data_IF_291353564196
#
_entry.id   IF_291353564196
#
_cell.length_a   1.000
_cell.length_b   1.000
_cell.length_c   1.000
_cell.angle_alpha   90.00
_cell.angle_beta   90.00
_cell.angle_gamma   90.00
#
_symmetry.space_group_name_H-M   'P 1'
#
loop_
_entity.id
_entity.type
_entity.pdbx_description
1 polymer ?
#
# COMPACT_ATOMS: atom_id res chain seq x y z
N UNK A 1 2.87 -10.44 -10.27
CA UNK A 1 1.93 -10.66 -8.83
C UNK A 1 0.74 -10.21 -8.92
N UNK A 2 -0.22 -11.01 -8.68
CA UNK A 2 -1.62 -10.79 -8.94
C UNK A 2 -2.44 -10.10 -8.30
N UNK A 3 -3.59 -9.55 -8.40
CA UNK A 3 -4.35 -8.90 -7.23
C UNK A 3 -4.94 -9.54 -6.67
N UNK A 4 -4.37 -10.19 -5.09
CA UNK A 4 -4.20 -10.81 -4.31
C UNK A 4 -5.04 -10.38 -2.80
N UNK A 5 -5.47 -8.42 -3.49
CA UNK A 5 -6.07 -8.33 -2.11
C UNK A 5 -7.58 -8.84 -1.97
N UNK A 6 -8.41 -8.31 -0.44
CA UNK A 6 -9.51 -8.03 -0.06
C UNK A 6 -10.18 -7.12 -1.72
N UNK A 7 -11.51 -7.97 -1.88
CA UNK A 7 -12.27 -7.22 -3.33
C UNK A 7 -12.06 -7.51 -4.33
N UNK A 8 -10.39 -7.98 -4.62
CA UNK A 8 -9.95 -8.08 -5.93
C UNK A 8 -10.91 -9.32 -6.04
N UNK A 9 -11.29 -9.75 -7.55
CA UNK A 9 -12.06 -11.10 -8.05
C UNK A 9 -10.69 -11.64 -8.59
N UNK A 10 -10.98 -13.51 -8.75
CA UNK A 10 -10.18 -13.89 -9.41
C UNK A 10 -11.23 -14.88 -10.43
N UNK A 11 -10.62 -14.06 -11.85
CA UNK A 11 -10.99 -14.79 -13.09
C UNK A 11 -10.32 -14.79 -13.88
N UNK A 12 -10.58 -14.98 -15.44
CA UNK A 12 -9.28 -15.09 -16.49
C UNK A 12 -8.51 -14.05 -16.76
N UNK A 13 -9.16 -12.89 -16.39
CA UNK A 13 -8.25 -11.90 -16.12
C UNK A 13 -6.90 -11.78 -15.45
N UNK A 14 -6.67 -12.16 -14.49
CA UNK A 14 -5.92 -12.45 -13.16
C UNK A 14 -4.87 -13.52 -14.06
N UNK A 15 -3.50 -12.88 -13.17
CA UNK A 15 -2.27 -13.22 -13.43
C UNK A 15 -2.41 -14.66 -13.12
N UNK A 16 -3.52 -15.72 -14.00
CA UNK A 16 -2.71 -16.94 -14.03
C UNK A 16 -2.55 -17.69 -15.11
N UNK A 17 -1.52 -18.44 -14.84
CA UNK A 17 -0.67 -19.17 -16.27
C UNK A 17 -1.06 -20.93 -15.64
N UNK A 18 -2.02 -21.48 -17.03
CA UNK A 18 -2.10 -22.72 -16.62
C UNK A 18 -1.82 -23.43 -18.08
N UNK A 19 -0.50 -24.58 -16.95
CA UNK A 19 -0.19 -25.47 -17.79
C UNK A 19 -0.46 -26.59 -18.01
N UNK A 20 -0.93 -27.38 -18.78
CA UNK A 20 -1.30 -28.56 -19.18
C UNK A 20 0.37 -29.79 -19.23
N UNK A 21 -0.09 -30.49 -18.45
CA UNK A 21 1.03 -31.82 -18.14
C UNK A 21 0.27 -32.97 -19.20
N UNK A 22 1.06 -33.64 -20.01
CA UNK A 22 0.68 -34.81 -20.68
C UNK A 22 1.65 -36.25 -20.16
N UNK A 23 0.62 -37.24 -20.59
CA UNK A 23 1.18 -38.67 -20.77
C UNK A 23 2.99 -38.92 -20.63
N UNK A 24 3.21 -37.94 -22.15
CA UNK A 24 4.56 -38.58 -22.73
C UNK A 24 5.65 -37.55 -21.77
N UNK A 25 5.10 -36.95 -20.57
CA UNK A 25 6.27 -36.31 -19.60
C UNK A 25 6.17 -34.75 -20.18
N UNK A 26 5.83 -34.21 -21.36
CA UNK A 26 5.37 -32.86 -21.85
C UNK A 26 4.84 -31.92 -21.13
N UNK A 27 4.75 -30.67 -21.40
CA UNK A 27 4.19 -29.84 -20.83
C UNK A 27 3.98 -28.73 -21.68
N UNK A 28 3.48 -28.23 -21.75
CA UNK A 28 2.87 -27.08 -22.89
C UNK A 28 1.85 -25.82 -21.73
N UNK A 29 2.12 -24.37 -22.07
CA UNK A 29 1.16 -23.57 -21.48
C UNK A 29 -0.06 -23.43 -22.36
N UNK A 30 -1.58 -23.19 -22.02
CA UNK A 30 -2.78 -22.89 -22.34
C UNK A 30 -3.50 -22.12 -22.28
N UNK A 31 -4.13 -22.06 -23.16
CA UNK A 31 -4.55 -20.43 -22.98
C UNK A 31 -6.63 -20.70 -23.14
N UNK A 32 -6.65 -21.56 -23.75
CA UNK A 32 -8.18 -21.78 -24.11
C UNK A 32 -8.84 -22.57 -23.25
N UNK A 33 -8.48 -22.05 -21.25
CA UNK A 33 -9.28 -22.35 -20.11
C UNK A 33 -10.52 -21.52 -19.17
N UNK A 34 -11.11 -21.67 -18.55
CA UNK A 34 -12.12 -20.92 -17.89
C UNK A 34 -12.03 -21.47 -16.62
N UNK A 35 -12.39 -19.87 -16.14
CA UNK A 35 -12.72 -20.06 -14.17
C UNK A 35 -14.73 -20.46 -14.43
N UNK A 36 -14.79 -21.61 -13.75
CA UNK A 36 -16.26 -21.78 -13.57
C UNK A 36 -17.02 -21.07 -12.35
N UNK A 37 -16.38 -20.86 -11.55
CA UNK A 37 -16.64 -20.27 -10.25
C UNK A 37 -15.94 -18.97 -9.69
N UNK A 38 -15.86 -17.51 -10.88
CA UNK A 38 -15.49 -16.37 -10.14
C UNK A 38 -15.46 -16.13 -8.65
N UNK A 39 -14.40 -15.44 -7.79
CA UNK A 39 -14.15 -15.43 -6.35
C UNK A 39 -13.99 -14.17 -6.31
N UNK A 40 -14.80 -13.39 -4.98
CA UNK A 40 -14.23 -11.95 -4.79
C UNK A 40 -13.13 -12.81 -3.46
N UNK A 41 -11.72 -12.35 -3.29
CA UNK A 41 -11.35 -12.44 -2.17
C UNK A 41 -11.85 -11.46 -1.07
N UNK A 42 -12.07 -12.35 0.13
CA UNK A 42 -12.42 -11.61 1.65
C UNK A 42 -11.36 -11.82 2.40
N UNK A 43 -10.86 -10.64 3.33
CA UNK A 43 -9.45 -10.57 4.56
C UNK A 43 -9.49 -12.00 4.88
N UNK A 44 -8.37 -12.92 5.35
CA UNK A 44 -8.26 -13.82 6.09
C UNK A 44 -8.81 -15.28 5.81
N UNK A 45 -9.80 -14.81 4.15
CA UNK A 45 -10.45 -16.01 3.33
C UNK A 45 -9.63 -16.85 3.02
N UNK A 46 -9.96 -18.15 2.63
CA UNK A 46 -9.32 -19.07 1.25
C UNK A 46 -10.73 -19.32 0.56
N UNK A 47 -10.03 -18.59 -0.81
CA UNK A 47 -11.37 -18.73 -2.03
C UNK A 47 -10.67 -20.32 -2.87
N UNK A 48 -11.45 -20.79 -3.47
CA UNK A 48 -11.30 -21.31 -4.07
C UNK A 48 -11.71 -21.32 -5.63
N UNK A 49 -11.51 -21.39 -6.35
CA UNK A 49 -11.61 -20.82 -7.97
C UNK A 49 -11.38 -22.59 -8.69
N UNK A 50 -12.55 -22.53 -9.11
CA UNK A 50 -12.34 -23.68 -10.16
C UNK A 50 -11.62 -23.45 -11.68
N UNK A 51 -10.66 -23.97 -12.00
CA UNK A 51 -9.88 -23.92 -13.47
C UNK A 51 -10.10 -25.33 -14.51
N UNK A 52 -11.13 -24.78 -15.16
CA UNK A 52 -11.10 -26.17 -16.18
C UNK A 52 -10.51 -25.80 -17.87
N UNK A 53 -9.97 -26.79 -18.20
CA UNK A 53 -9.77 -27.10 -19.16
C UNK A 53 -9.30 -28.23 -19.95
N UNK A 54 -10.38 -28.20 -21.03
CA UNK A 54 -11.09 -29.23 -21.72
C UNK A 54 -11.90 -29.97 -20.67
N UNK A 55 -11.91 -31.52 -20.68
CA UNK A 55 -13.05 -32.20 -19.99
C UNK A 55 -12.02 -32.19 -18.24
N UNK A 56 -11.00 -31.55 -17.50
CA UNK A 56 -10.38 -31.23 -16.82
C UNK A 56 -10.09 -30.61 -15.83
N UNK A 57 -10.67 -30.08 -14.74
CA UNK A 57 -10.74 -28.92 -13.63
C UNK A 57 -9.81 -29.42 -12.41
N UNK A 58 -9.40 -28.07 -12.01
CA UNK A 58 -8.60 -28.19 -10.83
C UNK A 58 -8.85 -26.84 -10.12
N UNK A 59 -8.66 -27.40 -8.90
CA UNK A 59 -9.14 -26.47 -7.64
C UNK A 59 -8.18 -25.92 -6.85
N UNK A 60 -8.08 -24.47 -7.38
CA UNK A 60 -7.13 -23.40 -7.58
C UNK A 60 -7.84 -22.71 -5.65
N UNK A 61 -6.92 -22.77 -4.69
CA UNK A 61 -7.14 -22.34 -3.47
C UNK A 61 -6.17 -20.84 -3.79
N UNK A 62 -6.74 -19.71 -3.15
CA UNK A 62 -6.45 -18.50 -3.11
C UNK A 62 -6.82 -18.04 -1.90
N UNK A 63 -5.82 -17.84 -0.81
CA UNK A 63 -5.23 -17.50 0.48
C UNK A 63 -5.04 -15.73 0.18
N UNK A 64 -6.22 -14.66 0.67
CA UNK A 64 -6.01 -13.36 0.53
C UNK A 64 -5.02 -13.03 1.75
N UNK A 65 -4.00 -12.75 1.07
CA UNK A 65 -3.04 -12.38 1.75
C UNK A 65 -2.77 -11.17 2.11
N UNK A 66 -3.81 -10.15 1.83
CA UNK A 66 -4.07 -9.23 2.22
C UNK A 66 -4.68 -8.97 3.95
N UNK A 67 -4.62 -8.54 4.58
CA UNK A 67 -5.13 -8.09 5.63
C UNK A 67 -6.06 -6.78 5.30
N UNK A 68 -7.04 -7.03 5.05
CA UNK A 68 -8.18 -5.70 4.56
C UNK A 68 -7.54 -4.16 5.60
N UNK A 69 -8.20 -2.64 5.12
CA UNK A 69 -7.78 -2.15 5.80
C UNK A 69 -7.75 -1.77 7.20
N UNK A 70 -8.54 -2.25 7.73
CA UNK A 70 -8.51 -2.01 9.39
C UNK A 70 -7.38 -3.00 9.99
N UNK A 71 -7.40 -4.28 9.01
CA UNK A 71 -6.22 -4.97 9.98
C UNK A 71 -5.02 -4.35 9.46
N UNK A 72 -4.68 -4.02 8.16
CA UNK A 72 -3.52 -2.97 8.24
C UNK A 72 -2.94 -2.18 9.02
N UNK A 73 -3.92 -1.23 9.45
CA UNK A 73 -3.97 -0.19 10.56
C UNK A 73 -3.70 -0.25 11.45
N UNK A 74 -4.19 -1.83 12.04
CA UNK A 74 -4.04 -2.43 13.21
C UNK A 74 -2.26 -3.00 13.44
N UNK A 75 -1.95 -3.17 12.35
CA UNK A 75 -0.29 -3.86 12.46
C UNK A 75 0.76 -2.40 12.56
N UNK A 76 -0.08 -1.12 11.87
CA UNK A 76 0.40 -0.20 11.86
C UNK A 76 1.53 0.14 13.82
N UNK A 77 2.77 0.55 13.96
CA UNK A 77 3.08 1.02 14.91
C UNK A 77 3.54 2.49 15.17
N UNK A 78 3.10 3.29 16.42
CA UNK A 78 4.23 4.56 16.75
C UNK A 78 5.41 4.15 17.15
N UNK A 79 6.12 4.74 16.16
CA UNK A 79 7.50 4.72 16.30
C UNK A 79 7.68 6.24 16.72
N UNK A 80 8.90 6.22 17.45
CA UNK A 80 9.05 8.23 17.51
C UNK A 80 10.20 8.66 16.80
N UNK A 81 9.40 10.12 16.09
CA UNK A 81 9.69 10.70 15.14
C UNK A 81 11.41 10.69 15.28
N UNK A 82 11.70 10.93 16.47
CA UNK A 82 13.36 11.34 16.72
C UNK A 82 14.04 9.93 16.40
N UNK A 83 13.45 8.79 16.37
CA UNK A 83 14.05 7.54 16.02
C UNK A 83 13.76 7.66 14.79
N UNK A 84 12.97 7.68 14.01
CA UNK A 84 12.67 7.50 12.62
C UNK A 84 14.14 8.93 11.87
N UNK A 85 14.28 9.85 12.30
CA UNK A 85 14.51 11.10 12.27
C UNK A 85 16.22 10.52 12.27
N UNK A 86 16.18 9.70 13.07
CA UNK A 86 18.38 9.63 13.58
C UNK A 86 18.74 8.07 12.99
N UNK A 87 17.55 7.51 12.58
CA UNK A 87 17.75 5.80 11.77
C UNK A 87 16.86 5.48 10.68
N UNK A 88 15.84 6.48 10.02
CA UNK A 88 15.26 6.05 9.46
C UNK A 88 15.13 4.82 8.23
N UNK A 89 16.34 4.81 7.91
CA UNK A 89 17.14 3.90 6.99
C UNK A 89 17.31 2.08 7.85
N UNK A 90 17.46 2.24 9.24
CA UNK A 90 16.98 0.59 9.95
C UNK A 90 15.40 0.67 10.18
N UNK A 91 14.84 1.37 9.95
CA UNK A 91 13.30 1.08 9.89
C UNK A 91 12.33 0.68 8.50
N UNK A 92 13.09 0.58 7.32
CA UNK A 92 12.60 0.83 5.87
C UNK A 92 11.86 -0.60 5.70
N UNK A 93 10.42 -0.57 5.67
CA UNK A 93 9.50 -1.21 5.19
C UNK A 93 8.27 -1.94 6.59
N UNK A 94 9.18 -1.21 7.87
CA UNK A 94 8.18 -1.19 8.78
C UNK A 94 7.12 -0.26 8.62
N UNK A 95 6.01 -1.17 9.34
CA UNK A 95 4.73 -0.02 9.36
C UNK A 95 4.16 0.63 10.51
N UNK A 96 4.28 1.58 10.12
CA UNK A 96 3.83 2.72 10.43
C UNK A 96 2.61 3.75 10.68
N UNK A 97 2.13 4.27 11.88
CA UNK A 97 0.93 5.06 11.42
C UNK A 97 1.21 6.56 12.47
N UNK A 98 1.58 7.60 12.22
CA UNK A 98 1.27 9.09 12.87
C UNK A 98 -0.07 9.84 12.52
N UNK A 99 -0.07 10.71 13.35
CA UNK A 99 -1.07 11.87 13.04
C UNK A 99 -0.58 13.18 13.24
N UNK A 100 -1.09 14.16 12.34
CA UNK A 100 -0.78 15.44 12.29
C UNK A 100 -1.19 16.04 11.32
N UNK A 101 -0.63 17.12 11.14
CA UNK A 101 -1.26 18.71 9.84
C UNK A 101 -0.08 18.83 9.01
N UNK A 102 -0.97 18.89 7.74
CA UNK A 102 -0.67 18.51 6.20
C UNK A 102 -0.16 20.23 6.28
N UNK A 103 1.04 19.91 6.23
CA UNK A 103 1.91 21.78 5.56
C UNK A 103 1.79 22.09 4.57
N UNK A 104 2.35 20.86 3.39
CA UNK A 104 2.41 21.39 2.11
C UNK A 104 1.69 20.18 1.26
N UNK A 105 1.16 20.40 0.42
CA UNK A 105 0.26 19.13 -0.65
C UNK A 105 1.05 19.57 -2.19
N UNK A 106 1.87 18.42 -2.76
CA UNK A 106 2.68 18.66 -4.13
C UNK A 106 1.84 17.20 -4.82
N UNK A 107 1.03 17.80 -5.50
CA UNK A 107 0.52 16.68 -6.36
C UNK A 107 1.54 16.34 -8.01
N UNK A 108 1.60 14.62 -7.78
CA UNK A 108 2.49 14.45 -8.77
C UNK A 108 1.83 13.82 -9.94
N UNK A 109 2.53 13.28 -10.88
CA UNK A 109 1.32 12.65 -12.17
C UNK A 109 1.07 11.54 -11.87
N UNK A 110 0.11 10.84 -12.76
CA UNK A 110 -0.25 9.28 -11.97
C UNK A 110 -1.15 9.63 -10.86
N UNK A 111 -1.88 10.59 -10.41
CA UNK A 111 -2.80 10.41 -9.15
C UNK A 111 -2.37 10.64 -7.63
N UNK A 112 -0.86 11.01 -7.61
CA UNK A 112 0.10 10.66 -6.50
C UNK A 112 -0.15 11.77 -6.28
N UNK A 113 0.19 11.91 -4.69
CA UNK A 113 0.49 13.28 -4.20
C UNK A 113 1.61 12.68 -2.94
N UNK A 114 2.29 13.99 -2.76
CA UNK A 114 3.22 13.81 -1.86
C UNK A 114 2.79 15.23 -0.63
N UNK A 115 3.30 14.78 -0.01
CA UNK A 115 2.42 15.65 1.69
C UNK A 115 3.74 15.84 2.68
N UNK A 116 3.74 17.26 2.80
CA UNK A 116 4.57 16.91 4.54
C UNK A 116 3.79 17.59 5.30
N UNK A 117 3.86 16.54 6.09
CA UNK A 117 3.02 16.60 7.32
C UNK A 117 3.89 17.07 8.99
N UNK A 118 3.58 17.65 9.75
CA UNK A 118 3.89 18.10 10.94
C UNK A 118 2.90 16.82 12.11
N UNK A 119 4.03 16.24 12.54
CA UNK A 119 3.65 15.31 13.42
C UNK A 119 3.45 15.68 14.86
N UNK A 120 4.23 17.10 15.33
CA UNK A 120 3.71 17.75 16.70
C UNK A 120 3.39 19.07 16.82
N UNK A 121 2.27 19.06 17.38
CA UNK A 121 2.13 20.49 17.85
C UNK A 121 2.63 21.31 18.74
N UNK A 122 3.23 22.38 18.99
CA UNK A 122 3.96 23.12 19.86
C UNK A 122 2.74 23.31 21.22
N UNK A 123 3.05 23.49 22.53
CA UNK A 123 2.40 24.04 23.39
C UNK A 123 1.12 25.26 22.83
N UNK A 124 1.57 25.99 21.85
CA UNK A 124 0.19 27.23 21.18
C UNK A 124 -0.72 26.50 20.34
N UNK A 125 -0.17 24.78 19.70
CA UNK A 125 -1.22 24.35 18.65
C UNK A 125 -1.20 25.06 17.37
N UNK A 126 0.40 25.24 17.41
CA UNK A 126 1.02 25.33 16.06
C UNK A 126 1.67 24.16 15.43
N UNK A 127 1.68 23.40 14.16
CA UNK A 127 2.46 22.43 13.63
C UNK A 127 3.11 22.96 12.96
N UNK A 128 4.87 22.54 12.71
CA UNK A 128 5.88 22.89 12.73
C UNK A 128 7.32 21.98 12.70
N UNK A 129 7.21 21.48 13.27
CA UNK A 129 8.67 20.37 13.81
C UNK A 129 8.00 19.17 13.43
N UNK A 130 9.13 17.84 13.36
CA UNK A 130 8.83 16.36 13.47
C UNK A 130 8.11 16.46 11.90
N UNK A 131 8.59 16.98 10.65
CA UNK A 131 8.31 16.59 10.14
C UNK A 131 8.24 15.20 9.02
N UNK A 132 7.18 15.00 8.16
CA UNK A 132 7.42 13.36 7.65
C UNK A 132 7.14 14.04 6.28
N UNK A 133 7.57 13.28 5.51
CA UNK A 133 7.16 13.22 4.05
C UNK A 133 6.29 12.33 3.76
N UNK A 134 5.11 12.37 3.09
CA UNK A 134 3.95 11.19 2.89
C UNK A 134 4.23 11.39 1.47
N UNK A 135 4.28 10.38 0.94
CA UNK A 135 4.17 9.84 -0.33
C UNK A 135 2.79 8.83 -0.36
N UNK A 136 1.53 9.16 -0.84
CA UNK A 136 0.14 8.53 -1.19
C UNK A 136 -0.44 8.34 -2.95
N UNK A 137 -1.07 7.29 -2.91
CA UNK A 137 -2.24 7.33 -4.08
C UNK A 137 -3.67 7.18 -4.04
N UNK A 138 -4.01 8.61 -4.50
CA UNK A 138 -5.45 8.60 -4.53
C UNK A 138 -6.25 7.65 -4.78
N UNK A 139 -7.00 7.38 -3.70
CA UNK A 139 -8.10 6.33 -3.90
C UNK A 139 -9.55 6.76 -4.88
N UNK A 140 -9.90 5.70 -6.35
CA UNK A 140 -11.37 6.46 -6.47
C UNK A 140 -12.22 7.08 -5.42
N UNK A 141 -12.82 8.39 -5.79
CA UNK A 141 -13.73 9.19 -5.08
C UNK A 141 -12.88 9.76 -3.59
N UNK A 142 -12.03 9.73 -3.94
CA UNK A 142 -11.32 10.11 -2.54
C UNK A 142 -10.94 11.84 -2.47
N UNK A 143 -11.49 12.79 -1.64
CA UNK A 143 -11.20 14.14 -2.05
C UNK A 143 -10.02 14.47 -1.75
N UNK A 144 -9.68 15.97 -2.51
CA UNK A 144 -7.89 15.91 -2.47
C UNK A 144 -7.56 16.33 -0.50
N UNK A 145 -6.39 16.41 -0.55
CA UNK A 145 -5.84 17.04 0.36
C UNK A 145 -5.56 18.58 0.50
N UNK A 146 -5.81 19.17 1.56
CA UNK A 146 -5.29 20.72 1.91
C UNK A 146 -3.96 21.04 2.61
N UNK A 147 -3.40 22.31 2.49
CA UNK A 147 -3.05 22.89 3.50
C UNK A 147 -4.14 22.79 4.76
N UNK A 148 -3.50 22.67 6.06
CA UNK A 148 -3.84 22.67 6.76
C UNK A 148 -5.04 21.53 7.34
N UNK A 149 -5.32 20.53 6.91
CA UNK A 149 -5.90 18.97 6.90
C UNK A 149 -5.00 18.81 7.73
N UNK A 150 -5.72 18.13 8.88
CA UNK A 150 -5.72 16.95 10.32
C UNK A 150 -5.67 15.41 9.41
N UNK A 151 -4.85 15.18 9.40
CA UNK A 151 -5.11 13.44 8.89
C UNK A 151 -4.29 12.67 10.00
N UNK A 152 -4.78 11.09 9.78
CA UNK A 152 -3.94 10.04 10.43
C UNK A 152 -3.35 9.09 9.16
N UNK A 153 -2.24 8.66 9.34
CA UNK A 153 -1.63 7.98 8.05
C UNK A 153 -1.08 6.93 8.33
N UNK A 154 -1.07 5.77 7.85
CA UNK A 154 -0.88 4.39 8.01
C UNK A 154 0.03 4.30 6.86
N UNK A 155 1.08 3.77 6.78
CA UNK A 155 1.78 3.17 5.59
C UNK A 155 3.39 2.67 5.88
N UNK A 156 4.52 2.40 5.53
CA UNK A 156 5.95 1.91 5.55
C UNK A 156 6.44 2.39 5.27
N UNK A 157 7.76 2.52 6.14
CA UNK A 157 8.79 3.65 6.38
C UNK A 157 9.52 3.37 4.96
N UNK A 158 9.71 4.47 4.41
CA UNK A 158 10.79 4.07 3.11
C UNK A 158 12.00 4.73 3.58
N UNK A 159 12.82 5.54 4.30
CA UNK A 159 13.78 5.65 4.83
C UNK A 159 14.01 7.68 4.98
N UNK A 160 14.93 7.94 4.81
CA UNK A 160 15.42 8.89 4.76
C UNK A 160 15.36 9.67 3.51
N UNK A 161 14.70 11.02 3.44
CA UNK A 161 14.84 11.50 2.06
C UNK A 161 15.22 12.82 2.76
N UNK A 162 15.90 13.05 1.37
CA UNK A 162 17.07 15.09 1.53
C UNK A 162 16.51 15.63 0.50
N UNK A 163 16.67 16.86 0.83
CA UNK A 163 16.03 17.60 -0.57
C UNK A 163 16.93 18.93 0.21
N UNK A 164 16.92 19.93 -1.10
CA UNK A 164 17.60 20.94 -0.82
C UNK A 164 16.64 22.69 -0.51
N UNK A 165 17.00 23.18 0.69
CA UNK A 165 15.61 24.03 1.15
C UNK A 165 15.96 25.55 0.24
N UNK A 166 15.06 26.19 0.11
CA UNK A 166 15.33 27.68 -0.23
C UNK A 166 16.80 28.36 -0.13
N UNK A 167 17.39 28.03 1.47
CA UNK A 167 18.39 28.84 1.87
C UNK A 167 19.65 27.68 1.34
N UNK A 168 19.58 26.81 0.54
CA UNK A 168 20.97 25.77 -0.04
C UNK A 168 21.02 25.05 1.45
N UNK A 169 20.56 25.11 1.72
CA UNK A 169 20.86 24.34 3.10
C UNK A 169 20.46 22.62 2.68
N UNK A 170 20.72 21.46 2.79
CA UNK A 170 20.08 20.14 3.19
C UNK A 170 19.52 19.83 4.51
N UNK A 171 18.59 19.45 3.91
CA UNK A 171 17.21 18.97 5.20
C UNK A 171 16.92 17.17 4.68
N UNK A 172 17.11 17.00 5.77
CA UNK A 172 16.97 15.48 5.46
C UNK A 172 15.40 14.79 6.53
N UNK A 173 14.90 14.06 6.21
CA UNK A 173 13.47 14.07 7.21
C UNK A 173 12.89 12.25 7.19
N UNK A 174 12.22 11.48 7.85
CA UNK A 174 12.05 10.88 7.50
C UNK A 174 10.86 10.61 6.13
N UNK A 175 10.85 9.61 5.85
CA UNK A 175 9.50 9.28 4.62
C UNK A 175 8.69 8.37 4.54
N UNK A 176 7.32 8.20 4.37
CA UNK A 176 6.42 7.06 4.30
C UNK A 176 5.36 6.94 2.84
N UNK A 177 5.77 5.59 2.29
CA UNK A 177 4.84 5.52 1.57
C UNK A 177 2.80 5.06 2.55
N UNK A 178 2.15 5.83 2.38
CA UNK A 178 1.05 5.56 2.77
C UNK A 178 0.19 4.85 2.22
N UNK A 179 -0.47 3.69 2.53
CA UNK A 179 -1.17 2.96 2.24
C UNK A 179 -2.85 3.46 2.81
N UNK A 180 -2.96 4.07 3.58
CA UNK A 180 -4.27 4.71 3.94
C UNK A 180 -3.98 6.16 4.77
N UNK A 181 -4.86 6.82 4.52
CA UNK A 181 -4.69 8.28 5.18
C UNK A 181 -6.81 8.54 5.53
N UNK A 182 -6.77 8.86 6.87
CA UNK A 182 -8.02 9.37 7.15
C UNK A 182 -7.65 10.96 7.61
N UNK A 183 -9.09 11.51 7.13
CA UNK A 183 -9.23 12.55 7.95
C UNK A 183 -10.13 12.93 8.63
#
# INVERSE_FOLDING_TARGET
NGKTGEGATIDKSSDITVIAKYEDGSSKEVYDWTIDNPATLKADETSTVTVKYRDKTYDLSVQCSTVGEQGFKNQCQNIAYEELARNGNSHIGEKVKFYGQVLQVMNGDDNTVTLRVSTKSSAYGNWYDDVVLVEYEYKSGQPKFLEDDMITFYGYVYGDYSYEAVSGATITIPAVLASYIDM
#
